data_IF_044175242809
#
_entry.id   IF_044175242809
#
_cell.length_a   1.000
_cell.length_b   1.000
_cell.length_c   1.000
_cell.angle_alpha   90.00
_cell.angle_beta   90.00
_cell.angle_gamma   90.00
#
_symmetry.space_group_name_H-M   'P 1'
#
loop_
_entity.id
_entity.type
_entity.pdbx_description
1 polymer ?
#
# COMPACT_ATOMS: atom_id res chain seq x y z
N UNK A 1 -7.17 -1.32 17.13
CA UNK A 1 -6.85 0.16 17.14
C UNK A 1 -6.84 0.14 15.56
N UNK A 2 -6.97 1.11 15.54
CA UNK A 2 -6.09 1.49 13.82
C UNK A 2 -5.18 1.52 14.04
N UNK A 3 -4.04 1.24 12.68
CA UNK A 3 -3.15 1.66 12.64
C UNK A 3 -2.53 3.10 12.26
N UNK A 4 -1.63 4.15 12.70
CA UNK A 4 -1.35 5.17 12.31
C UNK A 4 -0.99 5.78 10.87
N UNK A 5 -0.66 4.14 10.03
CA UNK A 5 -0.29 4.10 8.74
C UNK A 5 -0.54 3.04 8.23
N UNK A 6 -0.20 2.98 6.86
CA UNK A 6 -0.72 1.94 6.17
C UNK A 6 0.32 2.23 5.06
N UNK A 7 1.41 0.46 4.83
CA UNK A 7 1.99 0.67 3.68
C UNK A 7 1.44 -1.00 2.84
N UNK A 8 1.48 -0.60 1.42
CA UNK A 8 1.15 -1.64 0.38
C UNK A 8 1.78 -1.54 -0.48
N UNK A 9 2.13 -2.34 -1.09
CA UNK A 9 2.87 -2.84 -2.15
C UNK A 9 2.52 -3.43 -3.41
N UNK A 10 1.86 -3.01 -4.73
CA UNK A 10 0.94 -3.02 -5.21
C UNK A 10 2.26 -3.38 -6.77
N UNK A 11 1.81 -4.67 -7.19
CA UNK A 11 2.59 -4.94 -8.38
C UNK A 11 1.84 -4.54 -9.85
N UNK A 12 3.41 -3.98 -10.08
CA UNK A 12 3.66 -3.06 -11.83
C UNK A 12 2.60 -3.96 -12.66
N UNK A 13 1.71 -3.67 -12.77
CA UNK A 13 0.38 -3.78 -14.21
C UNK A 13 -0.15 -2.67 -14.46
N UNK A 14 0.73 -1.79 -14.90
CA UNK A 14 0.38 -0.82 -15.58
C UNK A 14 -0.76 0.36 -14.44
N UNK A 15 -0.29 0.22 -13.15
CA UNK A 15 -1.06 0.64 -12.04
C UNK A 15 -0.57 1.95 -11.56
N UNK A 16 -0.85 2.85 -12.05
CA UNK A 16 -0.26 4.49 -11.85
C UNK A 16 -0.86 5.44 -10.58
N UNK A 17 -0.53 6.31 -10.90
CA UNK A 17 -1.12 7.14 -9.33
C UNK A 17 -2.17 7.51 -9.75
N UNK A 18 -3.02 7.75 -11.10
CA UNK A 18 -4.19 8.04 -11.88
C UNK A 18 -5.04 7.05 -11.25
N UNK A 19 -5.25 5.58 -11.92
CA UNK A 19 -5.97 4.48 -10.98
C UNK A 19 -6.39 4.56 -9.55
N UNK A 20 -4.88 5.03 -8.87
CA UNK A 20 -4.79 5.09 -7.62
C UNK A 20 -5.69 6.06 -7.23
N UNK A 21 -5.76 7.27 -7.17
CA UNK A 21 -6.59 8.53 -6.86
C UNK A 21 -8.13 8.33 -7.19
N UNK A 22 -8.45 7.24 -8.62
CA UNK A 22 -9.86 7.15 -8.94
C UNK A 22 -10.59 6.17 -7.60
N UNK A 23 -9.27 4.82 -7.45
CA UNK A 23 -10.07 4.59 -6.54
C UNK A 23 -9.42 5.38 -4.92
N UNK A 24 -9.04 5.52 -4.27
CA UNK A 24 -8.55 6.69 -3.42
C UNK A 24 -9.93 7.93 -3.17
N UNK A 25 -10.02 8.33 -4.26
CA UNK A 25 -11.15 9.58 -4.60
C UNK A 25 -12.39 8.47 -4.12
N UNK A 26 -12.72 7.53 -4.28
CA UNK A 26 -14.25 6.64 -3.76
C UNK A 26 -13.74 6.61 -2.11
N UNK A 27 -12.95 5.86 -1.74
CA UNK A 27 -12.26 5.31 -0.26
C UNK A 27 -12.60 6.56 1.01
N UNK A 28 -11.48 7.49 0.41
CA UNK A 28 -11.16 8.36 1.76
C UNK A 28 -11.47 9.93 0.81
N UNK A 29 -11.90 9.95 -0.81
CA UNK A 29 -12.59 11.55 -0.79
C UNK A 29 -11.81 11.57 -2.05
N UNK A 30 -12.21 12.97 -2.80
CA UNK A 30 -11.32 13.32 -4.11
C UNK A 30 -9.64 13.41 -3.56
N UNK A 31 -9.03 12.84 -4.38
CA UNK A 31 -7.59 13.04 -4.46
C UNK A 31 -7.02 15.05 -4.85
N UNK A 32 -5.95 15.95 -4.11
CA UNK A 32 -5.39 17.15 -4.88
C UNK A 32 -4.69 16.09 -5.93
N UNK A 33 -3.98 17.51 -6.59
CA UNK A 33 -3.12 17.29 -8.07
C UNK A 33 -1.80 16.73 -6.77
N UNK A 34 -0.84 15.71 -7.65
CA UNK A 34 0.10 14.92 -7.55
C UNK A 34 1.09 15.63 -7.85
N UNK A 35 1.91 16.20 -6.37
CA UNK A 35 3.34 16.24 -6.77
C UNK A 35 4.62 15.55 -6.93
N UNK A 36 5.08 15.81 -8.06
CA UNK A 36 5.93 14.76 -7.85
C UNK A 36 7.76 15.87 -6.96
N UNK A 37 8.21 14.73 -6.15
CA UNK A 37 9.45 15.19 -5.13
C UNK A 37 10.24 13.98 -5.72
N UNK A 38 11.16 14.03 -6.76
CA UNK A 38 12.09 13.08 -7.31
C UNK A 38 11.59 11.96 -7.68
N UNK A 39 11.56 10.70 -6.90
CA UNK A 39 11.47 9.55 -7.70
C UNK A 39 9.72 9.34 -6.45
N UNK A 40 9.09 9.68 -6.05
CA UNK A 40 8.00 10.11 -5.26
C UNK A 40 6.98 10.53 -5.77
N UNK A 41 5.56 10.29 -5.61
CA UNK A 41 4.32 11.66 -5.81
C UNK A 41 3.53 11.07 -4.75
N UNK A 42 3.53 12.64 -4.59
CA UNK A 42 2.36 13.26 -3.32
C UNK A 42 1.18 13.77 -3.51
N UNK A 43 0.34 13.52 -2.82
CA UNK A 43 -1.08 14.31 -2.89
C UNK A 43 -1.70 13.99 -1.62
N UNK A 44 -3.02 14.43 -1.41
CA UNK A 44 -4.10 14.23 0.11
C UNK A 44 -5.02 13.33 -0.90
N UNK A 45 -5.60 12.57 -0.69
CA UNK A 45 -6.75 11.99 -0.37
C UNK A 45 -7.68 12.19 0.78
N UNK A 46 -9.15 13.20 0.35
CA UNK A 46 -9.60 13.71 1.87
C UNK A 46 -8.56 14.39 2.35
N UNK A 47 -8.11 14.04 3.57
CA UNK A 47 -7.53 14.49 4.81
C UNK A 47 -6.00 13.47 4.90
N UNK A 48 -6.70 12.72 4.12
CA UNK A 48 -4.87 11.32 4.68
C UNK A 48 -4.23 11.86 3.58
N UNK A 49 -2.94 12.33 3.86
CA UNK A 49 -1.62 12.60 3.05
C UNK A 49 -1.09 10.90 2.15
N UNK A 50 -0.80 11.06 1.05
CA UNK A 50 -0.81 10.28 0.00
C UNK A 50 0.66 10.13 -0.28
N UNK A 51 1.49 9.14 -0.59
CA UNK A 51 3.16 8.84 -1.10
C UNK A 51 2.90 7.75 -1.92
N UNK A 52 3.09 8.27 -3.29
CA UNK A 52 3.04 6.98 -3.71
C UNK A 52 5.00 6.80 -4.67
N UNK A 53 5.26 5.68 -4.35
CA UNK A 53 6.93 5.36 -5.01
C UNK A 53 6.75 4.10 -6.16
N UNK A 54 6.59 4.65 -7.55
CA UNK A 54 6.52 4.12 -8.61
C UNK A 54 7.79 2.93 -8.79
N UNK A 55 7.93 1.47 -9.15
CA UNK A 55 8.83 0.53 -8.71
C UNK A 55 9.63 0.71 -7.68
N UNK A 56 9.12 0.88 -6.63
CA UNK A 56 9.70 1.33 -4.99
C UNK A 56 10.72 -0.23 -5.10
N UNK A 57 10.11 -1.52 -4.99
CA UNK A 57 11.14 -2.53 -5.33
C UNK A 57 11.26 -3.53 -6.68
N UNK A 58 12.11 -3.60 -7.39
CA UNK A 58 11.76 -4.46 -9.17
C UNK A 58 10.62 -3.84 -9.70
N UNK A 59 9.88 -4.97 -9.60
CA UNK A 59 8.30 -4.34 -9.97
C UNK A 59 7.29 -4.29 -9.25
N UNK A 60 7.48 -3.55 -8.07
CA UNK A 60 6.59 -3.46 -6.90
C UNK A 60 6.44 -2.13 -6.72
N UNK A 61 5.59 -1.16 -6.75
CA UNK A 61 4.94 0.63 -6.30
C UNK A 61 4.93 0.18 -4.76
N UNK A 62 5.10 1.27 -4.14
CA UNK A 62 4.40 1.37 -2.77
C UNK A 62 3.45 2.45 -2.86
N UNK A 63 2.65 2.38 -1.88
CA UNK A 63 1.51 3.06 -1.38
C UNK A 63 1.80 3.26 -0.31
N UNK A 64 2.15 4.69 0.44
CA UNK A 64 1.71 5.08 1.59
C UNK A 64 0.55 5.91 2.09
N UNK A 65 -0.02 5.93 3.18
CA UNK A 65 -0.71 6.62 3.92
C UNK A 65 -0.68 6.58 5.13
N UNK A 66 -0.66 8.34 5.71
CA UNK A 66 0.20 8.50 6.71
C UNK A 66 -1.24 8.96 7.47
N UNK A 67 -1.84 8.30 7.67
CA UNK A 67 -2.95 8.48 8.49
C UNK A 67 -3.82 7.62 9.71
N UNK A 68 -4.10 7.62 10.76
CA UNK A 68 -5.15 6.20 11.11
C UNK A 68 -6.75 6.72 10.69
N UNK A 69 -6.78 7.71 10.53
CA UNK A 69 -8.34 8.23 9.84
C UNK A 69 -8.46 7.38 8.40
N UNK A 70 -8.02 6.59 7.92
CA UNK A 70 -8.70 5.73 6.83
C UNK A 70 -9.55 4.44 7.60
N UNK A 71 -10.51 4.18 6.35
CA UNK A 71 -11.45 3.49 7.03
C UNK A 71 -10.95 1.93 7.06
N UNK A 72 -9.71 1.02 6.94
CA UNK A 72 -8.92 0.02 6.90
C UNK A 72 -8.08 -0.18 7.85
N UNK A 73 -8.85 -0.85 9.08
CA UNK A 73 -7.89 -1.22 10.07
C UNK A 73 -6.24 -1.62 10.40
N UNK A 74 -5.72 -2.29 9.41
CA UNK A 74 -4.44 -2.30 9.02
C UNK A 74 -4.24 -3.06 7.54
N UNK A 75 -3.40 -2.80 7.27
CA UNK A 75 -2.28 -2.95 6.14
C UNK A 75 -2.96 -3.92 5.02
N UNK A 76 -3.22 -5.27 5.55
CA UNK A 76 -4.25 -6.35 5.28
C UNK A 76 -5.53 -5.80 4.94
N UNK A 77 -6.05 -5.30 5.44
CA UNK A 77 -7.57 -4.40 5.20
C UNK A 77 -7.29 -3.94 4.49
N UNK A 78 -6.53 -2.76 4.09
CA UNK A 78 -6.11 -1.99 3.03
C UNK A 78 -5.41 -2.75 1.87
N UNK A 79 -4.66 -3.76 1.65
CA UNK A 79 -4.17 -4.67 0.38
C UNK A 79 -5.09 -5.36 -0.10
N UNK A 80 -6.43 -5.38 0.83
CA UNK A 80 -8.05 -6.40 0.41
C UNK A 80 -8.30 -6.01 -0.84
N UNK A 81 -8.79 -4.44 -0.10
CA UNK A 81 -9.39 -3.44 -0.58
C UNK A 81 -9.03 -2.94 -2.22
N UNK A 82 -7.42 -2.55 -2.20
CA UNK A 82 -6.73 -2.57 -3.45
C UNK A 82 -6.78 -3.24 -4.30
N UNK A 83 -6.92 -4.41 -3.58
CA UNK A 83 -6.63 -5.98 -4.71
C UNK A 83 -8.33 -5.77 -4.73
N UNK A 84 -9.43 -5.57 -4.61
CA UNK A 84 -10.38 -5.56 -4.91
C UNK A 84 -11.17 -4.53 -6.13
N UNK A 85 -10.43 -3.13 -5.76
CA UNK A 85 -10.83 -2.18 -6.32
C UNK A 85 -9.71 -2.07 -7.77
N UNK A 86 -8.59 -2.72 -7.74
CA UNK A 86 -7.71 -2.47 -8.61
C UNK A 86 -7.35 -3.69 -9.62
N UNK A 87 -8.10 -4.79 -9.15
CA UNK A 87 -7.74 -6.66 -9.55
C UNK A 87 -5.79 -6.51 -9.60
N UNK A 88 -5.17 -6.23 -8.49
CA UNK A 88 -3.43 -6.42 -9.19
C UNK A 88 -3.08 -6.82 -7.72
N UNK A 89 -2.36 -8.17 -7.58
CA UNK A 89 -1.51 -8.48 -7.02
C UNK A 89 -1.13 -7.33 -5.99
N UNK A 90 -1.18 -7.63 -4.48
CA UNK A 90 -0.97 -6.88 -3.58
C UNK A 90 -0.17 -7.77 -2.54
N UNK A 91 1.08 -6.43 -1.97
CA UNK A 91 1.60 -7.31 -0.77
C UNK A 91 1.58 -6.31 0.42
N UNK A 92 1.77 -6.71 1.78
CA UNK A 92 2.24 -5.73 2.84
C UNK A 92 2.47 -6.91 4.45
N UNK A 93 3.07 -6.18 4.76
CA UNK A 93 3.37 -6.84 6.01
C UNK A 93 2.31 -7.18 6.94
N UNK A 94 2.27 -8.49 7.83
CA UNK A 94 1.13 -9.17 8.74
C UNK A 94 1.08 -8.36 9.90
N UNK A 95 1.40 -7.01 10.19
CA UNK A 95 1.38 -6.21 11.52
C UNK A 95 2.46 -4.81 11.08
N UNK A 96 2.06 -4.27 12.23
CA UNK A 96 2.82 -3.16 12.23
C UNK A 96 4.34 -4.00 12.78
N UNK A 97 5.52 -3.07 12.64
CA UNK A 97 6.74 -3.16 12.61
C UNK A 97 7.19 -3.62 14.35
N UNK A 98 7.32 -4.59 14.61
CA UNK A 98 7.46 -4.42 16.20
C UNK A 98 9.43 -4.21 16.33
N UNK A 99 10.01 -3.47 16.72
CA UNK A 99 11.34 -3.73 16.60
C UNK A 99 12.10 -4.71 17.68
N UNK A 100 11.51 -5.13 18.17
CA UNK A 100 12.00 -6.33 18.95
C UNK A 100 11.38 -7.24 18.13
N UNK A 101 11.09 -7.72 16.78
CA UNK A 101 10.99 -8.72 16.18
C UNK A 101 12.01 -8.55 15.09
N UNK A 102 12.75 -9.27 15.30
CA UNK A 102 14.64 -9.24 14.25
C UNK A 102 14.20 -9.48 12.73
N UNK A 103 15.49 -10.01 12.28
CA UNK A 103 15.60 -10.09 11.24
C UNK A 103 14.54 -10.87 10.10
N UNK A 104 14.58 -11.87 11.13
CA UNK A 104 13.78 -13.50 10.19
C UNK A 104 11.99 -12.79 10.70
N UNK A 105 11.75 -11.86 10.96
CA UNK A 105 10.33 -10.95 10.44
C UNK A 105 9.96 -10.49 9.27
N UNK A 106 11.49 -9.59 8.79
CA UNK A 106 11.49 -8.68 7.85
C UNK A 106 11.05 -9.54 6.62
N UNK A 107 11.50 -10.71 6.60
CA UNK A 107 11.15 -11.76 4.78
C UNK A 107 9.05 -11.73 5.08
N UNK A 108 8.69 -11.61 5.78
CA UNK A 108 7.83 -12.53 6.17
C UNK A 108 5.82 -11.18 5.51
N UNK A 109 5.91 -11.47 4.44
CA UNK A 109 4.26 -10.85 3.98
C UNK A 109 3.28 -11.29 3.85
N UNK A 110 2.24 -10.61 3.89
CA UNK A 110 0.67 -11.28 3.73
C UNK A 110 0.73 -11.13 1.79
N UNK A 111 0.25 -11.86 0.77
CA UNK A 111 0.46 -11.34 -0.51
C UNK A 111 -1.19 -11.47 -0.55
N UNK A 112 -1.98 -10.58 -1.93
CA UNK A 112 -3.07 -10.84 -2.10
C UNK A 112 -3.39 -10.99 -3.71
N UNK A 113 -4.36 -12.04 -3.82
CA UNK A 113 -4.40 -12.15 -5.56
C UNK A 113 -5.14 -12.68 -5.97
N UNK A 114 -5.40 -13.18 -7.03
CA UNK A 114 -6.28 -13.99 -7.90
C UNK A 114 -6.67 -15.11 -7.27
N UNK A 115 -5.36 -15.99 -6.72
CA UNK A 115 -5.30 -17.37 -6.16
C UNK A 115 -5.87 -17.26 -4.72
N UNK A 116 -6.07 -15.58 -3.94
CA UNK A 116 -6.32 -15.86 -2.78
C UNK A 116 -5.18 -15.42 -2.21
N UNK A 117 -5.58 -15.42 -0.49
CA UNK A 117 -4.94 -14.43 0.32
C UNK A 117 -3.45 -15.51 0.78
N UNK A 118 -2.44 -15.24 1.16
CA UNK A 118 -1.31 -16.05 1.89
C UNK A 118 -0.33 -15.13 2.00
N UNK A 119 0.53 -16.12 3.45
CA UNK A 119 1.44 -15.12 3.44
C UNK A 119 3.13 -16.28 2.98
N UNK A 120 3.94 -15.22 2.92
CA UNK A 120 4.77 -15.45 1.64
C UNK A 120 5.96 -14.69 2.31
N UNK A 121 7.35 -15.47 1.86
CA UNK A 121 8.68 -14.64 2.08
C UNK A 121 8.68 -14.39 1.41
N UNK A 122 9.46 -12.65 1.37
CA UNK A 122 9.49 -12.12 0.24
C UNK A 122 10.92 -11.44 -0.23
N UNK A 123 11.91 -11.93 -0.43
CA UNK A 123 13.46 -11.36 -0.45
C UNK A 123 13.71 -10.11 -1.35
N UNK A 124 13.77 -8.92 -0.70
CA UNK A 124 14.24 -7.79 -2.02
C UNK A 124 15.45 -7.74 -1.90
N UNK A 125 16.41 -8.73 -1.74
CA UNK A 125 18.20 -8.79 -2.18
C UNK A 125 18.45 -8.47 -3.48
#
# INVERSE_FOLDING_TARGET
MRQPDIEIYLKDADVDHKAISAWLGTALGPCTDWVQKGQTYKCKAGNVPVTWLPKAVGKWNSLYLESDQTPWEDDIACARAAFAALNVEVRCAPGSWVEEEGEETADRWIRISADGEEEITWKTA
#
